data_IF_068032333839
#
_entry.id   IF_068032333839
#
_cell.length_a   1.000
_cell.length_b   1.000
_cell.length_c   1.000
_cell.angle_alpha   90.00
_cell.angle_beta   90.00
_cell.angle_gamma   90.00
#
_symmetry.space_group_name_H-M   'P 1'
#
loop_
_entity.id
_entity.type
_entity.pdbx_description
1 polymer ?
#
# COMPACT_ATOMS: atom_id res chain seq x y z
N UNK A 1 19.07 9.34 8.12
CA UNK A 1 19.20 7.97 8.62
C UNK A 1 19.99 7.31 7.71
N UNK A 2 20.78 5.91 7.62
CA UNK A 2 21.83 5.89 6.23
C UNK A 2 20.71 4.79 5.59
N UNK A 3 21.11 5.09 4.17
CA UNK A 3 20.24 3.70 3.52
C UNK A 3 20.24 2.17 3.77
N UNK A 4 21.30 1.56 4.39
CA UNK A 4 21.23 0.12 5.41
C UNK A 4 20.39 0.15 6.29
N UNK A 5 20.39 1.29 7.12
CA UNK A 5 19.51 1.02 8.42
C UNK A 5 17.60 0.54 8.18
N UNK A 6 17.60 1.48 6.51
CA UNK A 6 16.25 1.62 6.50
C UNK A 6 15.54 -0.18 5.83
N UNK A 7 16.66 -0.57 5.29
CA UNK A 7 16.55 -1.83 4.75
C UNK A 7 17.00 -2.98 5.40
N UNK A 8 17.24 -3.14 6.99
CA UNK A 8 17.07 -3.85 8.23
C UNK A 8 16.44 -3.52 8.83
N UNK A 9 15.89 -2.37 9.08
CA UNK A 9 14.97 -2.63 10.20
C UNK A 9 13.43 -2.46 9.44
N UNK A 10 13.06 -2.39 8.54
CA UNK A 10 11.62 -2.49 8.04
C UNK A 10 11.27 -3.44 8.33
N UNK A 11 10.06 -3.57 8.68
CA UNK A 11 8.91 -4.96 9.15
C UNK A 11 7.57 -4.28 8.63
N UNK A 12 6.45 -5.36 8.72
CA UNK A 12 5.57 -5.84 8.35
C UNK A 12 4.65 -5.43 9.19
N UNK A 13 3.62 -4.08 8.88
CA UNK A 13 2.87 -3.35 10.03
C UNK A 13 1.41 -3.58 9.63
N UNK A 14 0.70 -4.13 10.25
CA UNK A 14 -0.82 -4.75 9.86
C UNK A 14 -2.17 -3.27 10.56
N UNK A 15 -1.31 -2.68 11.37
CA UNK A 15 -2.26 -1.39 12.21
C UNK A 15 -1.96 0.16 11.71
N UNK A 16 -2.43 0.43 10.60
CA UNK A 16 -2.37 1.71 10.30
C UNK A 16 -3.01 2.75 11.10
N UNK A 17 -2.56 3.43 11.19
CA UNK A 17 -3.24 5.22 11.93
C UNK A 17 -3.22 6.29 11.06
N UNK A 18 -4.23 7.33 11.22
CA UNK A 18 -3.60 8.56 10.74
C UNK A 18 -3.05 9.21 11.59
N UNK A 19 -2.22 10.38 10.66
CA UNK A 19 -2.43 10.94 9.90
C UNK A 19 -1.12 9.68 8.62
N UNK A 20 -2.39 9.72 7.64
CA UNK A 20 -1.61 9.17 6.45
C UNK A 20 -0.65 9.86 5.86
N UNK A 21 0.79 9.74 5.15
CA UNK A 21 1.42 10.94 4.48
C UNK A 21 0.74 11.75 3.02
N UNK A 22 1.45 12.78 3.26
CA UNK A 22 0.92 13.78 2.95
C UNK A 22 1.13 13.74 0.82
N UNK A 23 0.93 14.78 0.02
CA UNK A 23 1.29 14.81 -1.44
C UNK A 23 2.58 14.81 -1.46
N UNK A 24 3.04 15.53 -1.16
CA UNK A 24 4.65 15.53 -0.69
C UNK A 24 5.95 14.66 -0.84
N UNK A 25 5.05 13.88 0.62
CA UNK A 25 5.84 12.22 0.74
C UNK A 25 5.18 11.15 0.20
N UNK A 26 4.09 11.49 -0.42
CA UNK A 26 3.85 10.32 -1.57
C UNK A 26 4.97 10.83 -3.26
N UNK A 27 4.76 11.93 -3.07
CA UNK A 27 5.71 11.82 -4.61
C UNK A 27 7.41 11.40 -4.51
N UNK A 28 7.50 11.71 -3.19
CA UNK A 28 8.92 11.18 -3.01
C UNK A 28 8.99 9.70 -3.29
N UNK A 29 7.81 8.85 -2.13
CA UNK A 29 7.89 7.82 -2.29
C UNK A 29 7.65 7.22 -3.69
N UNK A 30 6.87 7.44 -4.66
CA UNK A 30 6.42 6.57 -5.90
C UNK A 30 8.33 7.41 -6.90
N UNK A 31 8.86 8.55 -6.57
CA UNK A 31 9.50 8.54 -7.39
C UNK A 31 11.09 7.70 -6.96
N UNK A 32 10.97 6.91 -5.69
CA UNK A 32 12.08 6.05 -5.41
C UNK A 32 11.30 4.68 -5.69
N UNK A 33 10.28 4.56 -5.89
CA UNK A 33 9.58 3.17 -6.45
C UNK A 33 10.00 3.09 -7.60
N UNK A 34 9.95 4.18 -8.54
CA UNK A 34 10.15 4.41 -9.80
C UNK A 34 11.22 3.73 -10.20
N UNK A 35 12.68 3.52 -9.52
CA UNK A 35 13.86 3.16 -9.50
C UNK A 35 13.87 1.95 -9.49
N UNK A 36 13.15 1.36 -9.16
CA UNK A 36 13.17 -0.50 -9.39
C UNK A 36 13.42 -0.69 -10.93
N UNK A 37 14.38 -1.80 -10.46
CA UNK A 37 14.64 -1.93 -12.39
C UNK A 37 13.69 -3.60 -12.36
N UNK A 38 13.59 -2.85 -13.97
CA UNK A 38 12.39 -3.99 -14.70
C UNK A 38 13.32 -4.34 -15.60
N UNK A 39 12.86 -5.74 -16.22
CA UNK A 39 13.39 -6.32 -17.45
C UNK A 39 12.84 -5.68 -18.55
N UNK A 40 13.74 -4.87 -19.44
CA UNK A 40 13.57 -3.97 -20.39
C UNK A 40 13.02 -2.64 -20.69
N UNK A 41 12.90 -2.13 -19.30
CA UNK A 41 12.52 -0.96 -19.28
C UNK A 41 11.18 -0.52 -19.67
N UNK A 42 10.28 -1.57 -19.48
CA UNK A 42 8.86 -1.73 -19.68
C UNK A 42 7.85 -0.93 -18.64
N UNK A 43 8.58 -0.46 -17.46
CA UNK A 43 7.40 0.39 -16.70
C UNK A 43 6.47 -0.44 -16.41
N UNK A 44 5.89 -1.43 -16.20
CA UNK A 44 4.53 -2.04 -16.84
C UNK A 44 3.98 -1.55 -15.51
N UNK A 45 4.63 -0.68 -14.37
CA UNK A 45 3.96 -0.31 -13.28
C UNK A 45 2.78 0.87 -12.83
N UNK A 46 1.57 0.83 -12.41
CA UNK A 46 0.66 2.11 -11.90
C UNK A 46 0.48 2.02 -10.76
N UNK A 47 0.59 3.34 -10.07
CA UNK A 47 0.20 3.38 -8.66
C UNK A 47 -1.29 4.19 -8.92
N UNK A 48 -1.88 3.63 -7.82
CA UNK A 48 -2.98 4.42 -7.74
C UNK A 48 -3.43 4.31 -6.29
N UNK A 49 -3.77 5.93 -6.47
CA UNK A 49 -4.23 6.34 -4.32
C UNK A 49 -5.47 6.57 -4.50
N UNK A 50 -6.04 5.37 -3.29
CA UNK A 50 -7.31 5.53 -2.96
C UNK A 50 -7.08 6.39 -1.40
N UNK A 51 -7.70 7.40 -0.99
CA UNK A 51 -7.57 8.40 -0.23
C UNK A 51 -8.77 8.61 0.67
N UNK A 52 -8.78 8.95 1.86
CA UNK A 52 -10.29 9.55 2.42
C UNK A 52 -11.66 8.50 2.49
N UNK A 53 -12.73 9.14 2.29
CA UNK A 53 -13.72 8.13 2.00
C UNK A 53 -13.67 7.53 0.88
N UNK A 54 -12.91 7.00 -0.02
CA UNK A 54 -12.76 5.88 -1.27
C UNK A 54 -11.98 5.09 -0.65
N UNK A 55 -11.48 5.08 0.54
CA UNK A 55 -10.67 4.03 1.28
C UNK A 55 -11.54 3.26 2.26
N UNK A 56 -12.43 3.55 2.76
CA UNK A 56 -13.10 3.08 3.38
C UNK A 56 -14.21 2.29 2.72
N UNK A 57 -14.80 2.34 1.76
CA UNK A 57 -15.25 1.88 0.61
C UNK A 57 -14.79 0.75 -0.18
N UNK A 58 -13.77 1.06 0.38
CA UNK A 58 -12.77 0.21 -0.86
C UNK A 58 -12.26 -1.04 0.41
N UNK A 59 -12.34 -1.00 1.52
CA UNK A 59 -12.35 -1.89 2.47
C UNK A 59 -13.85 -2.51 2.81
N UNK A 60 -14.82 -1.81 2.74
CA UNK A 60 -16.47 -2.38 2.41
C UNK A 60 -16.42 -3.40 1.20
N UNK A 61 -16.06 -2.92 0.11
CA UNK A 61 -15.90 -3.99 -1.30
C UNK A 61 -14.94 -5.16 -0.77
N UNK A 62 -14.32 -5.28 -0.34
CA UNK A 62 -13.40 -6.10 0.04
C UNK A 62 -13.70 -7.36 0.99
N UNK A 63 -14.65 -6.92 1.85
CA UNK A 63 -15.11 -7.71 2.57
C UNK A 63 -16.48 -8.29 2.11
N UNK A 64 -17.22 -7.66 1.20
CA UNK A 64 -17.56 -8.26 0.52
C UNK A 64 -17.59 -9.23 -0.84
N UNK A 65 -16.67 -8.99 -1.21
CA UNK A 65 -15.87 -9.96 -2.53
C UNK A 65 -15.57 -11.32 -1.43
N UNK A 66 -14.85 -11.36 -0.16
CA UNK A 66 -14.78 -12.13 0.29
C UNK A 66 -15.66 -13.37 0.90
N UNK A 67 -16.61 -12.82 0.95
CA UNK A 67 -17.79 -13.51 0.90
C UNK A 67 -18.65 -13.85 0.02
N UNK A 68 -18.70 -13.66 -1.03
CA UNK A 68 -19.24 -14.24 -2.49
C UNK A 68 -17.70 -15.33 -2.96
N UNK A 69 -16.63 -14.97 -2.44
CA UNK A 69 -15.25 -16.15 -2.41
C UNK A 69 -15.84 -17.35 -1.65
N UNK A 70 -16.33 -17.43 -0.76
CA UNK A 70 -16.59 -18.66 0.38
C UNK A 70 -15.42 -18.31 1.22
N UNK A 71 -14.31 -17.62 1.18
CA UNK A 71 -13.29 -17.51 2.39
C UNK A 71 -14.14 -17.30 3.68
N UNK A 72 -13.09 -17.86 4.62
CA UNK A 72 -13.50 -18.17 6.20
C UNK A 72 -13.43 -16.52 6.50
N UNK A 73 -14.40 -15.67 7.04
CA UNK A 73 -14.14 -14.18 7.42
C UNK A 73 -14.23 -14.69 9.03
N UNK A 74 -13.03 -14.41 9.29
CA UNK A 74 -12.13 -14.04 10.57
C UNK A 74 -12.49 -12.55 11.09
N UNK A 75 -13.34 -12.52 12.39
CA UNK A 75 -13.71 -11.01 12.61
C UNK A 75 -12.47 -10.73 13.12
N UNK A 76 -12.49 -8.96 13.42
CA UNK A 76 -11.02 -8.67 13.43
C UNK A 76 -10.75 -8.45 14.86
N UNK A 77 -9.55 -9.06 15.50
CA UNK A 77 -9.24 -8.95 16.33
C UNK A 77 -8.29 -8.00 17.11
#
# INVERSE_FOLDING_TARGET
MQALDVLLNRVSVPRLVDPAPDAAQREIMFGAALRSPDHGQLKPYRFLTVEGPARERMGELLVEALQQSSGEITPQA
#
